data_IF_148696744489
#
_entry.id   IF_148696744489
#
_cell.length_a   1.000
_cell.length_b   1.000
_cell.length_c   1.000
_cell.angle_alpha   90.00
_cell.angle_beta   90.00
_cell.angle_gamma   90.00
#
_symmetry.space_group_name_H-M   'P 1'
#
loop_
_entity.id
_entity.type
_entity.pdbx_description
1 polymer ?
#
# COMPACT_ATOMS: atom_id res chain seq x y z
N UNK A 1 -1.87 -12.73 -20.23
CA UNK A 1 -1.49 -11.73 -20.15
C UNK A 1 -0.76 -12.03 -18.57
N UNK A 2 0.58 -11.75 -18.87
CA UNK A 2 1.59 -12.14 -17.86
C UNK A 2 1.76 -11.27 -16.25
N UNK A 3 1.93 -11.89 -15.21
CA UNK A 3 2.51 -10.76 -14.36
C UNK A 3 3.18 -9.72 -14.13
N UNK A 4 3.32 -8.10 -13.90
CA UNK A 4 4.31 -7.24 -13.83
C UNK A 4 5.13 -7.40 -13.33
N UNK A 5 6.52 -7.81 -13.61
CA UNK A 5 7.69 -8.23 -12.76
C UNK A 5 7.61 -8.92 -11.14
N UNK A 6 7.18 -10.10 -12.01
CA UNK A 6 6.61 -10.79 -10.72
C UNK A 6 8.30 -11.68 -9.97
N UNK A 7 9.47 -11.22 -10.28
CA UNK A 7 10.80 -11.49 -9.20
C UNK A 7 10.96 -10.24 -8.42
N UNK A 8 10.23 -8.96 -8.33
CA UNK A 8 10.19 -7.96 -7.66
C UNK A 8 9.28 -7.78 -6.39
N UNK A 9 9.81 -8.25 -5.43
CA UNK A 9 9.46 -8.17 -4.23
C UNK A 9 8.08 -7.12 -3.34
N UNK A 10 8.61 -6.07 -4.03
CA UNK A 10 7.59 -5.20 -4.09
C UNK A 10 6.36 -5.75 -4.90
N UNK A 11 6.12 -5.72 -6.13
CA UNK A 11 4.98 -6.23 -6.92
C UNK A 11 4.22 -7.46 -6.17
N UNK A 12 5.78 -8.29 -5.56
CA UNK A 12 4.89 -9.63 -5.12
C UNK A 12 4.16 -9.18 -4.29
N UNK A 13 4.18 -8.54 -2.94
CA UNK A 13 3.64 -8.12 -1.83
C UNK A 13 2.38 -7.19 -2.57
N UNK A 14 2.79 -5.82 -3.09
CA UNK A 14 1.84 -5.06 -3.42
C UNK A 14 0.61 -5.15 -4.56
N UNK A 15 0.84 -5.78 -5.39
CA UNK A 15 0.33 -6.60 -6.74
C UNK A 15 -0.63 -7.81 -6.37
N UNK A 16 0.18 -9.16 -6.10
CA UNK A 16 0.07 -10.38 -5.21
C UNK A 16 -1.02 -10.79 -4.01
N UNK A 17 0.31 -10.29 -3.16
CA UNK A 17 0.28 -11.43 -1.97
C UNK A 17 -1.47 -10.35 -1.07
N UNK A 18 -1.31 -9.17 -1.08
CA UNK A 18 -1.98 -8.47 -0.09
C UNK A 18 -3.48 -8.08 -0.82
N UNK A 19 -3.79 -8.25 -2.45
CA UNK A 19 -4.53 -8.32 -2.69
C UNK A 19 -5.61 -9.85 -2.88
N UNK A 20 -4.48 -10.70 -2.59
CA UNK A 20 -4.98 -12.28 -2.68
C UNK A 20 -5.31 -12.54 -1.41
N UNK A 21 -5.07 -12.08 -0.12
CA UNK A 21 -5.59 -11.57 0.98
C UNK A 21 -6.43 -10.92 1.42
N UNK A 22 -6.86 -9.48 0.87
CA UNK A 22 -7.88 -9.06 0.84
C UNK A 22 -9.41 -9.71 0.52
N UNK A 23 -8.95 -10.16 -1.35
CA UNK A 23 -10.24 -11.18 -1.72
C UNK A 23 -10.48 -12.29 -1.03
N UNK A 24 -9.67 -13.05 -0.58
CA UNK A 24 -9.76 -14.34 0.74
C UNK A 24 -10.98 -13.84 1.81
N UNK A 25 -10.18 -12.47 2.48
CA UNK A 25 -11.35 -12.10 3.39
C UNK A 25 -12.55 -11.58 2.94
N UNK A 26 -12.46 -10.83 1.79
CA UNK A 26 -13.97 -10.03 1.40
C UNK A 26 -14.84 -10.96 0.70
N UNK A 27 -14.58 -11.87 0.04
CA UNK A 27 -15.54 -12.83 -1.04
C UNK A 27 -15.11 -14.19 -0.73
N UNK A 28 -14.65 -14.98 0.14
CA UNK A 28 -14.09 -16.08 0.13
C UNK A 28 -14.11 -16.74 1.75
N UNK A 29 -14.01 -15.99 2.61
CA UNK A 29 -14.22 -16.03 3.81
C UNK A 29 -13.95 -17.43 4.74
N UNK A 30 -12.65 -18.19 3.86
CA UNK A 30 -12.26 -18.86 4.80
C UNK A 30 -10.44 -18.97 3.87
N UNK A 31 -10.19 -19.67 4.36
CA UNK A 31 -8.17 -19.83 4.13
C UNK A 31 -8.09 -21.02 3.51
N UNK A 32 -8.33 -21.63 3.09
CA UNK A 32 -8.48 -23.32 2.31
C UNK A 32 -8.87 -23.02 0.61
N UNK A 33 -8.36 -21.93 0.45
CA UNK A 33 -8.66 -22.06 -1.31
C UNK A 33 -7.57 -22.62 -1.99
N UNK A 34 -8.07 -22.99 -3.26
CA UNK A 34 -6.94 -23.96 -4.46
C UNK A 34 -6.72 -22.52 -5.26
N UNK A 35 -5.34 -21.93 -5.78
CA UNK A 35 -5.01 -21.12 -6.05
C UNK A 35 -4.52 -21.82 -7.81
N UNK A 36 -5.22 -21.14 -8.54
CA UNK A 36 -4.80 -21.96 -10.35
C UNK A 36 -4.61 -20.28 -10.97
N UNK A 37 -2.97 -20.53 -11.29
CA UNK A 37 -1.94 -19.57 -12.15
C UNK A 37 -2.14 -20.00 -13.78
N UNK A 38 -2.94 -19.27 -14.50
CA UNK A 38 -2.90 -19.02 -15.58
C UNK A 38 -1.98 -19.43 -16.99
N UNK A 39 -0.68 -18.18 -16.23
CA UNK A 39 0.18 -18.00 -17.48
C UNK A 39 1.74 -17.28 -16.57
N UNK A 40 1.37 -18.15 -15.45
CA UNK A 40 2.97 -17.86 -14.70
C UNK A 40 3.95 -19.39 -14.67
N UNK A 41 5.20 -18.68 -15.25
CA UNK A 41 5.77 -19.71 -15.61
C UNK A 41 6.99 -19.58 -14.03
N UNK A 42 6.34 -20.29 -13.10
CA UNK A 42 6.81 -20.16 -11.78
C UNK A 42 6.89 -21.17 -10.61
N UNK A 43 7.62 -22.39 -10.60
CA UNK A 43 7.70 -22.66 -9.52
C UNK A 43 9.12 -22.83 -9.37
N UNK A 44 9.86 -21.77 -9.70
CA UNK A 44 10.71 -21.61 -9.53
C UNK A 44 11.50 -20.50 -8.78
N UNK A 45 10.28 -19.70 -8.50
CA UNK A 45 10.90 -18.40 -7.54
C UNK A 45 10.18 -18.52 -6.30
N UNK A 46 10.86 -17.78 -5.53
CA UNK A 46 10.75 -17.71 -4.07
C UNK A 46 9.82 -16.95 -3.93
N UNK A 47 9.01 -16.27 -4.39
CA UNK A 47 7.46 -15.71 -5.02
C UNK A 47 6.07 -16.89 -4.22
N UNK A 48 6.83 -17.87 -4.79
CA UNK A 48 5.91 -19.27 -5.39
C UNK A 48 5.84 -20.11 -3.70
N UNK A 49 6.54 -20.06 -2.54
CA UNK A 49 6.54 -19.99 -1.25
C UNK A 49 5.75 -18.99 -0.72
N UNK A 50 5.48 -17.91 -0.87
CA UNK A 50 4.44 -17.01 -0.55
C UNK A 50 2.92 -17.29 -0.45
N UNK A 51 2.74 -17.76 -2.11
CA UNK A 51 1.47 -18.52 -2.12
C UNK A 51 1.45 -19.56 -1.68
N UNK A 52 2.39 -21.02 -1.09
CA UNK A 52 1.76 -21.88 -0.42
C UNK A 52 1.15 -21.96 1.18
N UNK A 53 1.75 -20.49 1.66
CA UNK A 53 1.29 -20.56 2.93
C UNK A 53 -0.06 -19.68 2.45
N UNK A 54 -1.13 -19.37 1.61
CA UNK A 54 -1.99 -19.01 1.50
C UNK A 54 -3.01 -19.30 1.06
N UNK A 55 -2.63 -20.89 0.20
CA UNK A 55 -3.31 -21.83 -0.45
C UNK A 55 -3.20 -23.26 0.15
N UNK A 56 -4.63 -24.13 -0.34
CA UNK A 56 -4.35 -25.34 0.14
C UNK A 56 -3.32 -26.24 -1.02
N UNK A 57 -3.66 -25.60 -2.26
CA UNK A 57 -3.33 -26.33 -3.65
C UNK A 57 -2.87 -25.29 -4.22
N UNK A 58 -2.00 -25.28 -4.77
CA UNK A 58 -1.45 -24.22 -6.32
C UNK A 58 -1.27 -25.26 -7.53
N UNK A 59 -2.02 -24.89 -8.51
CA UNK A 59 -2.62 -25.64 -9.44
C UNK A 59 -1.99 -24.66 -10.77
N UNK A 60 -1.63 -24.75 -11.83
CA UNK A 60 -1.04 -24.49 -12.70
C UNK A 60 -1.91 -24.62 -14.28
N UNK A 61 -1.95 -23.73 -15.10
CA UNK A 61 -2.93 -24.54 -16.19
C UNK A 61 -1.93 -25.11 -17.29
N UNK A 62 -0.96 -25.31 -16.92
CA UNK A 62 -0.07 -26.49 -17.81
C UNK A 62 -0.47 -27.66 -17.26
N UNK A 63 -0.98 -28.19 -16.17
CA UNK A 63 -1.27 -29.58 -15.50
C UNK A 63 -2.52 -29.84 -16.14
N UNK A 64 -3.17 -29.02 -16.72
CA UNK A 64 -4.33 -29.45 -16.95
C UNK A 64 -4.15 -29.69 -18.79
N UNK A 65 -4.81 -30.67 -19.45
CA UNK A 65 -4.95 -30.56 -20.88
C UNK A 65 -5.91 -30.38 -21.42
N UNK A 66 -5.61 -29.27 -22.82
CA UNK A 66 -6.72 -28.59 -23.22
C UNK A 66 -8.13 -29.14 -23.63
N UNK A 67 -7.67 -30.58 -23.54
CA UNK A 67 -9.08 -31.39 -23.62
C UNK A 67 -9.82 -31.80 -22.40
N UNK A 68 -9.52 -31.55 -21.30
CA UNK A 68 -9.65 -31.63 -20.06
C UNK A 68 -11.08 -30.56 -19.49
N UNK A 69 -12.11 -30.81 -18.94
CA UNK A 69 -13.05 -30.37 -18.17
C UNK A 69 -13.03 -30.01 -16.88
N UNK A 70 -12.80 -28.84 -16.65
CA UNK A 70 -12.11 -28.81 -14.62
C UNK A 70 -13.64 -28.32 -14.35
N UNK A 71 -14.56 -29.27 -13.19
CA UNK A 71 -15.38 -28.49 -12.68
C UNK A 71 -14.82 -27.90 -10.88
N UNK A 72 -15.54 -26.51 -10.61
CA UNK A 72 -15.52 -26.22 -9.61
C UNK A 72 -16.49 -25.65 -9.32
N UNK A 73 -16.97 -25.67 -7.81
CA UNK A 73 -18.48 -25.03 -7.18
C UNK A 73 -18.33 -23.66 -7.00
N UNK A 74 -17.04 -23.15 -7.50
CA UNK A 74 -16.87 -21.73 -6.95
C UNK A 74 -15.80 -21.28 -7.61
N UNK A 75 -16.05 -20.32 -8.42
CA UNK A 75 -14.62 -19.75 -8.48
C UNK A 75 -14.64 -18.01 -8.69
N UNK A 76 -13.33 -17.67 -7.92
CA UNK A 76 -13.05 -16.43 -8.03
C UNK A 76 -11.93 -15.79 -9.33
N UNK A 77 -12.50 -14.75 -10.03
CA UNK A 77 -10.92 -14.39 -11.46
C UNK A 77 -11.08 -13.17 -10.72
N UNK A 78 -9.44 -13.16 -10.16
CA UNK A 78 -8.86 -11.24 -9.91
C UNK A 78 -8.51 -11.19 -8.99
N UNK A 79 -8.20 -10.39 -8.83
CA UNK A 79 -7.50 -10.12 -6.93
C UNK A 79 -8.49 -8.43 -6.67
N UNK A 80 -8.57 -8.49 -5.10
CA UNK A 80 -9.13 -7.03 -5.16
C UNK A 80 -8.46 -6.15 -4.93
N UNK A 81 -8.78 -4.34 -5.36
CA UNK A 81 -7.49 -3.55 -5.51
C UNK A 81 -7.71 -3.03 -4.41
N UNK A 82 -8.27 -3.61 -3.35
CA UNK A 82 -8.78 -2.27 -2.13
C UNK A 82 -7.29 -2.38 -1.64
N UNK A 83 -6.52 -2.88 -1.80
CA UNK A 83 -5.34 -3.05 -1.06
C UNK A 83 -3.91 -2.27 -1.69
N UNK A 84 -4.33 -1.70 -2.89
CA UNK A 84 -3.29 -1.03 -3.44
C UNK A 84 -2.83 0.85 -3.42
N UNK A 85 -1.70 0.97 -2.90
CA UNK A 85 -1.37 2.30 -2.49
C UNK A 85 -0.75 2.92 -2.87
N UNK A 86 -0.02 2.42 -4.46
CA UNK A 86 0.70 3.36 -5.50
C UNK A 86 -0.14 2.41 -6.64
N UNK A 87 -0.13 3.37 -7.83
CA UNK A 87 -0.09 2.74 -9.04
C UNK A 87 1.51 3.55 -9.61
N UNK A 88 2.10 2.35 -10.86
CA UNK A 88 3.12 2.22 -11.75
C UNK A 88 3.08 3.26 -12.51
N UNK A 89 2.12 3.52 -13.06
CA UNK A 89 1.86 4.36 -14.82
C UNK A 89 1.66 4.51 -15.80
N UNK A 90 0.52 2.95 -15.37
CA UNK A 90 0.48 2.44 -16.76
C UNK A 90 -0.40 2.82 -17.94
N UNK A 91 -1.33 3.56 -17.22
CA UNK A 91 -2.68 4.64 -17.88
C UNK A 91 -2.52 6.38 -17.41
N UNK A 92 -1.65 6.84 -16.59
CA UNK A 92 -1.37 8.05 -16.13
C UNK A 92 -0.09 7.76 -15.35
N UNK A 93 0.42 9.11 -15.11
CA UNK A 93 1.91 8.99 -14.68
C UNK A 93 2.12 8.32 -13.07
N UNK A 94 2.99 7.98 -12.66
CA UNK A 94 3.00 7.19 -11.47
C UNK A 94 2.56 7.93 -10.51
N UNK A 95 2.09 7.41 -9.34
CA UNK A 95 1.47 8.41 -8.33
C UNK A 95 0.97 7.70 -7.17
N UNK A 96 1.21 8.00 -6.04
CA UNK A 96 -0.01 7.38 -4.65
C UNK A 96 -1.09 7.65 -5.39
N UNK A 97 -2.07 6.14 -4.74
CA UNK A 97 -3.62 6.39 -4.66
C UNK A 97 -4.27 7.06 -3.40
N UNK A 98 -4.66 7.93 -3.70
CA UNK A 98 -5.40 8.77 -2.43
C UNK A 98 -6.75 7.84 -2.08
N UNK A 99 -6.81 7.68 -0.92
CA UNK A 99 -7.55 6.84 0.17
C UNK A 99 -8.22 7.66 1.46
N UNK A 100 -9.20 7.03 2.14
CA UNK A 100 -9.95 7.52 3.04
C UNK A 100 -8.69 7.19 4.60
N UNK A 101 -9.14 7.86 5.36
CA UNK A 101 -7.98 7.12 6.56
C UNK A 101 -8.69 5.23 6.89
N UNK A 102 -10.17 5.72 6.54
CA UNK A 102 -9.96 4.30 7.10
C UNK A 102 -9.99 2.89 6.53
N UNK A 103 -9.34 3.07 5.03
CA UNK A 103 -8.86 2.23 3.99
C UNK A 103 -7.50 1.90 3.98
N UNK A 104 -6.85 2.88 4.94
CA UNK A 104 -5.48 2.73 5.22
C UNK A 104 -5.53 2.19 6.22
N UNK A 105 -6.49 1.77 7.36
CA UNK A 105 -6.52 1.27 8.85
C UNK A 105 -6.80 -0.02 8.03
N UNK A 106 -7.72 -0.46 7.05
CA UNK A 106 -8.08 -1.35 6.67
C UNK A 106 -6.70 -2.49 5.92
N UNK A 107 -6.00 -1.64 5.03
CA UNK A 107 -4.46 -2.45 4.47
C UNK A 107 -3.82 -2.32 5.66
N UNK A 108 -3.52 -1.88 6.92
CA UNK A 108 -2.89 -2.27 7.42
C UNK A 108 -3.29 -3.03 8.42
N UNK A 109 -4.07 -3.72 9.03
CA UNK A 109 -4.80 -4.94 9.45
C UNK A 109 -4.65 -6.16 8.82
N UNK A 110 -4.74 -6.00 7.14
CA UNK A 110 -4.11 -6.83 6.71
C UNK A 110 -2.52 -7.42 5.68
N UNK A 111 -1.82 -5.88 6.27
CA UNK A 111 -0.53 -6.19 6.56
C UNK A 111 0.15 -6.72 7.41
N UNK A 112 -0.34 -6.47 8.38
CA UNK A 112 -0.12 -7.28 9.79
C UNK A 112 -0.40 -8.36 9.79
N UNK A 113 -1.49 -9.03 9.18
CA UNK A 113 -2.19 -10.34 9.14
C UNK A 113 -1.32 -10.86 7.98
N UNK A 114 -0.64 -10.04 6.98
CA UNK A 114 0.39 -11.31 5.99
C UNK A 114 1.96 -10.89 6.51
N UNK A 115 2.09 -10.28 7.31
CA UNK A 115 3.68 -10.52 8.55
C UNK A 115 3.72 -11.03 9.68
N UNK A 116 2.38 -11.38 10.15
CA UNK A 116 2.44 -12.60 11.46
C UNK A 116 2.84 -13.88 10.82
N UNK A 117 1.69 -13.77 9.89
CA UNK A 117 1.88 -15.51 8.36
C UNK A 117 3.00 -15.81 8.09
N UNK A 118 4.05 -14.92 7.76
CA UNK A 118 4.79 -14.86 7.41
C UNK A 118 5.75 -14.86 8.13
N UNK A 119 6.02 -14.16 9.05
CA UNK A 119 6.89 -14.55 10.02
C UNK A 119 6.92 -15.80 10.79
N UNK A 120 5.56 -16.41 11.01
CA UNK A 120 5.69 -17.68 11.42
C UNK A 120 5.86 -18.88 10.13
N UNK A 121 5.63 -18.37 9.39
CA UNK A 121 5.92 -19.58 8.64
C UNK A 121 7.75 -19.82 7.96
N UNK A 122 8.21 -18.38 8.09
CA UNK A 122 10.20 -18.69 8.25
C UNK A 122 10.30 -19.15 9.74
N UNK A 123 9.69 -19.21 10.87
CA UNK A 123 9.68 -19.59 12.07
C UNK A 123 10.98 -18.34 12.75
N UNK A 124 10.27 -16.95 12.70
CA UNK A 124 10.63 -16.21 12.80
C UNK A 124 9.82 -15.22 14.04
N UNK A 125 8.80 -15.64 14.28
CA UNK A 125 7.79 -14.96 15.08
C UNK A 125 8.57 -14.91 16.77
N UNK A 126 9.42 -16.15 17.04
CA UNK A 126 10.23 -15.56 18.45
C UNK A 126 11.77 -15.14 17.98
N UNK A 127 11.69 -14.71 17.59
CA UNK A 127 12.93 -13.42 17.20
C UNK A 127 12.83 -12.67 18.10
N UNK A 128 13.31 -12.60 19.47
CA UNK A 128 13.54 -11.07 20.69
C UNK A 128 14.57 -10.17 20.02
N UNK A 129 14.19 -9.05 20.04
CA UNK A 129 14.62 -8.26 19.94
C UNK A 129 15.77 -7.12 21.17
N UNK A 130 16.42 -7.69 21.73
CA UNK A 130 16.92 -7.29 23.01
C UNK A 130 17.67 -5.88 22.54
N UNK A 131 18.41 -6.19 21.28
CA UNK A 131 19.37 -4.72 21.09
C UNK A 131 18.68 -4.63 19.49
N UNK A 132 18.62 -3.10 19.24
CA UNK A 132 18.23 -2.35 18.37
C UNK A 132 19.35 -2.43 16.89
N UNK A 133 18.93 -2.40 15.61
CA UNK A 133 19.93 -2.14 15.00
C UNK A 133 19.49 -0.83 13.69
N UNK A 134 20.70 -0.65 13.13
CA UNK A 134 20.36 0.19 11.76
C UNK A 134 20.57 -0.46 10.54
N UNK A 135 19.68 -0.95 9.78
CA UNK A 135 19.39 -1.61 8.91
C UNK A 135 19.98 -0.89 7.75
N UNK A 136 21.06 -1.24 6.78
CA UNK A 136 21.78 -0.71 5.72
C UNK A 136 21.43 -1.12 4.01
N UNK A 137 20.84 -1.72 3.56
CA UNK A 137 20.30 -1.89 2.33
C UNK A 137 21.26 -1.70 1.11
N UNK A 138 22.39 -2.24 1.15
CA UNK A 138 23.19 -2.40 -0.17
C UNK A 138 22.88 -3.16 -0.79
N UNK A 139 23.47 -2.31 -2.55
CA UNK A 139 23.71 -3.37 -3.62
C UNK A 139 24.80 -3.60 -4.27
N UNK A 140 24.87 -4.50 -5.11
CA UNK A 140 26.26 -4.57 -5.47
C UNK A 140 26.35 -4.75 -7.20
N UNK A 141 25.04 -4.88 -7.80
CA UNK A 141 24.82 -4.98 -9.24
C UNK A 141 24.90 -3.79 -9.61
N UNK A 142 23.70 -3.26 -9.69
CA UNK A 142 23.42 -1.40 -9.84
C UNK A 142 22.88 -0.59 -9.12
N UNK A 143 22.49 0.74 -8.76
CA UNK A 143 22.60 1.37 -7.67
C UNK A 143 23.19 1.71 -6.31
N UNK A 144 24.32 1.20 -6.87
CA UNK A 144 25.22 1.02 -5.61
C UNK A 144 25.52 2.35 -5.05
N UNK A 145 25.96 2.28 -3.60
CA UNK A 145 26.35 3.29 -2.80
C UNK A 145 27.73 3.14 -2.46
N UNK A 146 28.73 3.91 -3.33
CA UNK A 146 29.99 4.25 -4.03
C UNK A 146 31.05 4.09 -2.72
N UNK A 147 30.75 4.92 -1.87
CA UNK A 147 31.65 5.00 -0.35
C UNK A 147 30.80 3.99 0.66
N UNK A 148 30.25 2.84 0.50
CA UNK A 148 29.16 2.50 1.38
C UNK A 148 29.82 2.15 3.10
N UNK A 149 31.42 2.43 2.57
CA UNK A 149 32.16 1.73 3.83
C UNK A 149 32.14 3.17 5.26
N UNK A 150 32.31 4.43 4.33
CA UNK A 150 32.19 5.83 4.87
C UNK A 150 31.36 6.03 5.41
N UNK A 151 29.79 5.88 4.17
CA UNK A 151 28.50 5.72 4.68
C UNK A 151 28.39 5.23 6.09
N UNK A 152 28.66 4.06 5.89
CA UNK A 152 28.25 2.99 7.41
C UNK A 152 28.18 3.70 8.44
N UNK A 153 29.79 4.16 8.49
CA UNK A 153 31.05 4.21 9.70
C UNK A 153 29.92 5.76 10.30
N UNK A 154 29.44 6.65 9.01
CA UNK A 154 28.86 7.71 9.45
C UNK A 154 27.99 7.62 10.10
N UNK A 155 27.16 6.76 9.65
CA UNK A 155 25.44 6.39 10.10
C UNK A 155 25.60 5.71 11.26
N UNK A 156 26.37 4.46 11.66
CA UNK A 156 26.94 3.88 12.71
C UNK A 156 27.06 5.00 13.64
N UNK A 157 28.30 6.02 13.86
CA UNK A 157 28.31 7.06 14.32
C UNK A 157 27.11 8.29 14.71
N UNK A 158 26.85 8.54 13.48
CA UNK A 158 25.35 9.98 13.75
C UNK A 158 24.17 9.50 14.30
N UNK A 159 24.07 7.81 14.42
CA UNK A 159 23.12 6.93 15.08
C UNK A 159 22.86 6.58 16.80
N UNK A 160 24.08 6.92 17.23
CA UNK A 160 25.22 6.05 17.86
C UNK A 160 24.49 5.63 19.19
N UNK A 161 23.24 5.42 19.43
CA UNK A 161 22.56 4.79 20.48
C UNK A 161 22.38 3.28 21.22
N UNK A 162 23.60 2.75 20.85
CA UNK A 162 24.48 1.28 20.86
C UNK A 162 23.55 0.46 19.62
N UNK A 163 22.88 0.94 18.33
CA UNK A 163 22.26 0.35 17.18
C UNK A 163 24.04 -0.16 16.84
N UNK A 164 23.85 -1.49 16.27
CA UNK A 164 24.40 -1.86 15.30
C UNK A 164 23.90 -1.59 13.81
N UNK A 165 25.09 -1.62 12.93
CA UNK A 165 25.03 -1.09 11.58
C UNK A 165 24.88 -2.23 11.21
N UNK A 166 23.64 -2.78 10.27
CA UNK A 166 23.94 -4.59 9.65
C UNK A 166 23.41 -3.81 8.18
N UNK A 167 24.86 -4.08 7.41
CA UNK A 167 24.86 -4.48 5.80
C UNK A 167 23.77 -5.39 5.33
N UNK A 168 22.95 -5.34 4.31
CA UNK A 168 22.30 -6.20 3.62
C UNK A 168 22.55 -6.51 2.60
N UNK A 169 22.77 -7.06 1.28
CA UNK A 169 22.53 -7.02 -0.22
C UNK A 169 21.84 -7.83 -0.47
N UNK A 170 20.95 -6.90 -1.36
CA UNK A 170 19.35 -7.37 -2.60
C UNK A 170 20.29 -8.40 -3.20
N UNK A 171 21.58 -8.16 -3.86
CA UNK A 171 21.85 -8.90 -4.84
C UNK A 171 22.08 -10.43 -4.26
N UNK A 172 22.11 -10.87 -2.84
CA UNK A 172 22.09 -11.86 -2.34
C UNK A 172 20.64 -13.37 -2.42
N UNK A 173 19.34 -12.31 -2.26
CA UNK A 173 17.92 -12.81 -2.22
C UNK A 173 18.21 -13.35 -3.44
N UNK A 174 18.54 -14.56 -3.85
CA UNK A 174 18.21 -15.34 -4.98
C UNK A 174 17.38 -16.87 -4.22
N UNK A 175 17.28 -17.29 -3.31
CA UNK A 175 16.34 -18.49 -2.67
C UNK A 175 15.71 -17.63 -1.30
N UNK A 176 15.12 -18.85 -1.14
CA UNK A 176 14.13 -18.50 -0.02
C UNK A 176 15.29 -18.65 1.26
N UNK A 177 15.88 -19.38 1.65
CA UNK A 177 17.05 -19.43 2.74
C UNK A 177 17.38 -17.99 3.02
N UNK A 178 17.95 -17.60 1.74
CA UNK A 178 18.88 -16.37 2.10
C UNK A 178 17.65 -14.64 2.04
N UNK A 179 16.85 -15.04 1.53
CA UNK A 179 15.96 -13.85 1.76
C UNK A 179 14.83 -13.89 3.35
N UNK A 180 15.34 -15.49 4.09
CA UNK A 180 14.53 -15.63 5.63
C UNK A 180 15.86 -15.15 6.45
N UNK A 181 17.35 -15.18 6.05
CA UNK A 181 17.99 -14.81 6.76
C UNK A 181 18.18 -13.19 6.72
N UNK A 182 17.92 -12.70 5.51
CA UNK A 182 17.72 -10.95 4.72
C UNK A 182 16.80 -10.33 6.44
N UNK A 183 15.52 -11.51 6.29
CA UNK A 183 14.05 -11.22 7.07
C UNK A 183 14.66 -10.69 9.15
N UNK A 184 15.67 -12.00 8.78
CA UNK A 184 15.61 -12.29 10.19
C UNK A 184 16.76 -10.77 10.75
N UNK A 185 17.60 -10.30 9.87
CA UNK A 185 18.41 -9.07 9.85
C UNK A 185 17.26 -7.65 10.11
N UNK A 186 16.21 -7.77 9.36
CA UNK A 186 15.63 -6.33 9.37
C UNK A 186 14.60 -6.38 10.14
N UNK A 187 14.10 -7.89 10.99
CA UNK A 187 13.15 -7.70 11.99
C UNK A 187 13.25 -6.44 13.15
N UNK A 188 14.34 -6.26 13.78
CA UNK A 188 15.21 -5.83 14.89
C UNK A 188 15.76 -4.60 14.54
N UNK A 189 15.00 -3.96 13.12
CA UNK A 189 15.16 -2.85 12.55
C UNK A 189 14.78 -1.30 13.34
N UNK A 190 15.29 -0.11 14.03
CA UNK A 190 14.82 1.12 14.49
C UNK A 190 15.00 2.11 13.31
N UNK A 191 15.76 1.70 12.34
CA UNK A 191 16.14 2.52 11.24
C UNK A 191 16.89 1.87 10.36
N UNK A 192 15.60 1.95 9.14
CA UNK A 192 15.82 1.45 7.55
C UNK A 192 16.50 1.92 6.82
N UNK A 193 17.56 1.98 5.83
CA UNK A 193 18.17 3.29 5.39
C UNK A 193 18.36 2.30 3.58
N UNK A 194 18.10 2.86 2.27
CA UNK A 194 18.18 1.91 1.53
C UNK A 194 17.92 3.28 0.11
N UNK A 195 18.99 2.22 -0.79
CA UNK A 195 18.48 3.22 -2.34
C UNK A 195 16.96 2.89 -2.52
N UNK A 196 16.33 3.69 -3.66
CA UNK A 196 14.94 3.31 -3.85
C UNK A 196 14.97 2.40 -4.57
N UNK A 197 14.41 1.03 -4.37
CA UNK A 197 14.17 -0.42 -5.32
C UNK A 197 13.17 -1.01 -4.40
N UNK A 198 13.03 -2.17 -4.38
CA UNK A 198 12.07 -3.36 -4.36
C UNK A 198 12.26 -3.98 -2.79
N UNK A 199 13.72 -4.06 -2.36
CA UNK A 199 13.79 -4.43 -1.17
C UNK A 199 12.88 -3.31 0.25
N UNK A 200 12.94 -2.12 -0.17
CA UNK A 200 12.17 -1.40 0.64
C UNK A 200 10.89 -1.84 1.12
N UNK A 201 10.66 -2.68 0.56
CA UNK A 201 9.21 -3.35 1.12
C UNK A 201 9.48 -4.56 1.81
N UNK A 202 10.57 -4.97 2.52
CA UNK A 202 11.26 -5.53 3.43
C UNK A 202 10.77 -4.67 5.13
N UNK A 203 10.35 -3.69 5.18
CA UNK A 203 10.08 -2.94 5.95
C UNK A 203 9.05 -3.38 6.60
N UNK A 204 8.25 -4.00 6.00
CA UNK A 204 7.22 -4.69 6.17
C UNK A 204 7.24 -5.78 7.20
N UNK A 205 8.57 -6.36 7.14
CA UNK A 205 8.83 -7.64 8.35
C UNK A 205 9.39 -6.77 9.81
N UNK A 206 9.86 -5.32 9.67
CA UNK A 206 10.11 -4.93 11.21
C UNK A 206 9.23 -5.31 12.18
N UNK A 207 9.25 -5.94 13.38
CA UNK A 207 8.43 -6.06 14.41
C UNK A 207 8.23 -4.49 15.15
N UNK A 208 7.12 -4.18 14.87
CA UNK A 208 6.55 -3.25 16.22
C UNK A 208 6.98 -2.65 16.94
N UNK A 209 7.32 -1.69 17.78
CA UNK A 209 8.07 -1.33 18.79
C UNK A 209 6.84 -0.56 19.13
N UNK A 210 7.09 0.64 20.03
CA UNK A 210 6.14 1.91 20.04
C UNK A 210 6.50 2.56 19.30
N UNK A 211 4.75 2.85 18.55
CA UNK A 211 4.83 2.95 16.63
C UNK A 211 6.03 4.04 16.45
N UNK A 212 6.22 5.01 17.17
CA UNK A 212 6.89 6.49 17.32
C UNK A 212 8.88 6.16 16.96
N UNK A 213 9.12 5.01 17.08
CA UNK A 213 10.46 4.68 16.57
C UNK A 213 10.77 4.66 15.33
N UNK A 214 10.40 3.83 14.52
CA UNK A 214 11.00 3.40 13.59
C UNK A 214 10.83 4.33 12.59
N UNK A 215 12.21 4.25 11.87
CA UNK A 215 12.65 5.57 10.19
C UNK A 215 13.25 4.61 9.56
N UNK A 216 12.27 5.30 8.71
CA UNK A 216 12.55 4.83 7.46
C UNK A 216 13.26 5.35 6.46
N UNK A 217 14.30 5.49 5.80
CA UNK A 217 15.01 7.08 5.18
C UNK A 217 15.59 6.18 3.46
N UNK A 218 14.54 6.68 2.61
CA UNK A 218 14.83 6.33 1.19
C UNK A 218 15.75 7.15 0.20
N UNK A 219 16.50 6.32 -0.06
CA UNK A 219 17.45 7.50 -1.14
C UNK A 219 17.11 7.27 -2.42
N UNK A 220 17.94 8.53 -3.44
CA UNK A 220 17.18 8.31 -4.49
C UNK A 220 18.69 9.05 -5.32
N UNK A 221 19.16 8.95 -6.32
CA UNK A 221 20.09 9.36 -7.43
C UNK A 221 19.70 10.24 -7.74
N UNK A 222 21.08 11.10 -8.74
CA UNK A 222 20.79 12.54 -8.77
C UNK A 222 19.47 12.47 -10.37
N UNK A 223 19.19 13.72 -10.12
CA UNK A 223 18.00 14.08 -10.98
C UNK A 223 17.20 13.10 -10.90
N UNK A 224 16.82 12.73 -9.42
CA UNK A 224 15.54 12.04 -9.59
C UNK A 224 15.00 13.19 -8.42
N UNK A 225 13.60 13.53 -8.42
CA UNK A 225 12.92 13.97 -7.15
C UNK A 225 12.06 13.12 -6.41
N UNK A 226 12.35 13.00 -5.58
CA UNK A 226 11.87 12.39 -4.38
C UNK A 226 10.65 12.36 -4.62
N UNK A 227 9.72 13.49 -3.97
CA UNK A 227 8.54 13.80 -3.92
C UNK A 227 7.85 13.09 -5.08
N UNK A 228 7.95 13.22 -5.94
CA UNK A 228 7.29 12.25 -6.89
C UNK A 228 7.32 10.57 -7.61
N UNK A 229 8.33 10.29 -6.76
CA UNK A 229 8.61 8.99 -6.94
C UNK A 229 8.74 8.10 -5.35
N UNK A 230 8.14 8.78 -4.37
CA UNK A 230 8.09 7.70 -3.38
C UNK A 230 7.03 6.86 -3.28
N UNK A 231 7.34 5.80 -3.60
CA UNK A 231 6.31 4.84 -3.29
C UNK A 231 6.12 4.39 -1.94
N UNK A 232 7.15 4.37 -1.36
CA UNK A 232 7.09 3.94 0.10
C UNK A 232 6.80 5.02 1.24
N UNK A 233 6.23 6.46 0.37
CA UNK A 233 5.84 7.47 1.85
C UNK A 233 4.81 6.90 2.09
N UNK A 234 3.30 6.89 1.62
CA UNK A 234 1.88 5.94 2.21
C UNK A 234 2.49 4.98 2.67
N UNK A 235 2.71 3.27 2.38
CA UNK A 235 3.12 2.06 2.74
C UNK A 235 3.58 2.40 4.43
N UNK A 236 5.10 3.56 3.67
CA UNK A 236 5.77 3.87 5.52
C UNK A 236 5.03 4.56 6.57
N UNK A 237 4.36 6.13 6.17
CA UNK A 237 3.18 6.52 7.30
C UNK A 237 2.11 6.05 8.04
N UNK A 238 1.45 6.06 6.20
CA UNK A 238 -0.21 5.97 6.47
C UNK A 238 -0.54 4.47 7.01
N UNK A 239 -0.13 3.33 6.17
CA UNK A 239 0.20 1.89 6.51
C UNK A 239 0.96 1.27 7.66
N UNK A 240 2.02 1.45 7.82
CA UNK A 240 2.98 1.16 8.84
C UNK A 240 3.20 1.87 10.16
N UNK A 241 3.23 3.10 10.20
CA UNK A 241 2.74 4.04 11.07
C UNK A 241 4.41 4.14 11.37
N UNK A 242 5.08 4.09 10.39
CA UNK A 242 6.81 4.36 10.74
C UNK A 242 6.89 5.98 10.46
N UNK A 243 7.75 6.62 10.46
CA UNK A 243 8.62 8.45 10.51
C UNK A 243 9.03 7.98 8.47
N UNK A 244 8.67 8.76 7.57
CA UNK A 244 9.67 8.56 6.06
C UNK A 244 10.43 9.67 5.94
N UNK A 245 11.61 9.45 5.47
CA UNK A 245 12.51 10.56 4.70
C UNK A 245 12.56 11.03 3.77
N UNK A 246 13.08 11.62 2.87
CA UNK A 246 13.54 11.08 1.37
C UNK A 246 14.73 11.92 1.09
N UNK A 247 15.66 11.04 0.74
CA UNK A 247 17.14 12.06 0.21
C UNK A 247 17.25 12.05 -1.13
N UNK A 248 17.83 12.54 -2.15
CA UNK A 248 18.06 12.52 -3.11
C UNK A 248 19.54 13.34 -3.06
N UNK A 249 20.31 12.70 -4.03
CA UNK A 249 21.94 12.90 -4.05
C UNK A 249 21.59 14.26 -4.90
N UNK A 250 22.11 15.56 -4.55
CA UNK A 250 22.56 16.84 -5.05
C UNK A 250 23.06 17.35 -5.65
N UNK A 251 24.61 16.31 -6.05
CA UNK A 251 25.69 16.37 -6.57
C UNK A 251 26.06 15.82 -7.94
N UNK A 252 25.98 16.11 -8.87
CA UNK A 252 26.21 15.33 -10.44
C UNK A 252 27.32 14.81 -10.50
N UNK A 253 28.64 15.63 -9.97
CA UNK A 253 30.31 14.93 -10.10
C UNK A 253 30.12 13.90 -9.08
N UNK A 254 28.66 13.04 -7.73
CA UNK A 254 29.12 12.39 -7.41
C UNK A 254 28.01 11.11 -7.67
N UNK A 255 27.77 11.33 -9.16
CA UNK A 255 26.75 10.07 -9.77
C UNK A 255 27.92 9.13 -10.72
N UNK A 256 27.62 7.88 -10.81
CA UNK A 256 27.96 6.72 -11.82
C UNK A 256 26.75 6.88 -12.72
N UNK A 257 26.72 7.15 -14.12
CA UNK A 257 25.52 6.68 -14.75
C UNK A 257 26.04 5.56 -15.29
N UNK A 258 24.68 4.86 -16.00
CA UNK A 258 25.08 3.44 -16.46
C UNK A 258 25.64 3.44 -17.31
N UNK A 259 26.47 2.30 -18.14
CA UNK A 259 27.63 2.48 -19.51
C UNK A 259 26.09 1.92 -20.39
N UNK A 260 26.31 2.75 -21.98
CA UNK A 260 25.67 2.78 -22.87
C UNK A 260 25.26 1.61 -23.13
N UNK A 261 26.21 0.26 -23.05
CA UNK A 261 26.30 -1.28 -23.84
C UNK A 261 25.37 -1.96 -22.52
N UNK A 262 24.73 -1.78 -20.88
CA UNK A 262 24.11 -2.04 -20.34
C UNK A 262 22.80 -2.39 -20.79
N UNK A 263 21.52 -3.42 -20.60
CA UNK A 263 20.50 -3.78 -20.98
C UNK A 263 19.67 -2.30 -21.04
N UNK A 264 18.15 -2.43 -21.76
CA UNK A 264 18.05 -0.89 -21.81
C UNK A 264 16.97 -1.45 -20.15
N UNK A 265 16.91 -2.07 -19.61
CA UNK A 265 16.45 -2.76 -18.99
C UNK A 265 16.70 -1.69 -17.42
N UNK A 266 18.33 -1.32 -17.82
CA UNK A 266 18.93 -0.97 -16.59
C UNK A 266 19.89 0.32 -17.18
N UNK A 267 18.97 0.97 -17.95
CA UNK A 267 19.52 2.60 -18.40
C UNK A 267 20.38 2.50 -19.12
N UNK A 268 20.97 1.21 -20.15
CA UNK A 268 21.68 1.47 -21.36
C UNK A 268 21.14 2.07 -22.30
N UNK A 269 21.86 2.83 -23.54
CA UNK A 269 21.36 4.03 -24.58
C UNK A 269 21.41 3.37 -25.72
N UNK A 270 22.44 2.20 -26.09
CA UNK A 270 23.12 2.06 -26.74
C UNK A 270 22.00 1.22 -28.36
N UNK A 271 20.82 0.96 -27.52
CA UNK A 271 19.44 0.93 -28.52
C UNK A 271 19.13 1.95 -29.20
N UNK A 272 19.80 3.47 -28.69
CA UNK A 272 18.86 4.99 -29.29
C UNK A 272 19.61 5.28 -30.00
N UNK A 273 19.51 5.97 -30.77
CA UNK A 273 20.23 7.25 -32.03
C UNK A 273 21.05 8.51 -30.91
N UNK A 274 21.71 8.77 -31.37
CA UNK A 274 22.71 9.77 -31.29
C UNK A 274 21.82 11.39 -30.86
N UNK A 275 20.95 11.24 -31.45
CA UNK A 275 20.36 12.84 -30.81
C UNK A 275 19.80 12.33 -29.74
N UNK A 276 18.63 10.96 -29.57
CA UNK A 276 17.72 10.64 -28.20
C UNK A 276 19.30 10.31 -27.17
N UNK A 277 19.93 9.94 -27.89
CA UNK A 277 20.89 9.67 -26.46
C UNK A 277 21.32 11.45 -25.63
N UNK A 278 21.63 11.98 -26.83
CA UNK A 278 22.16 13.85 -26.42
C UNK A 278 21.36 14.15 -25.31
N UNK A 279 19.73 13.84 -26.24
CA UNK A 279 18.62 14.55 -25.14
C UNK A 279 18.76 13.55 -23.80
N UNK A 280 19.00 12.86 -23.83
CA UNK A 280 18.65 12.26 -22.56
C UNK A 280 19.67 12.36 -21.50
N UNK A 281 20.47 12.81 -21.94
CA UNK A 281 21.86 12.72 -21.10
C UNK A 281 21.82 14.62 -20.88
N UNK A 282 21.20 15.23 -21.70
CA UNK A 282 21.34 16.77 -21.51
C UNK A 282 20.03 16.84 -20.80
N UNK A 283 19.16 15.89 -20.62
CA UNK A 283 18.19 16.55 -19.67
C UNK A 283 18.18 16.25 -18.31
N UNK A 284 19.60 15.27 -18.03
CA UNK A 284 19.80 15.30 -16.54
C UNK A 284 20.06 16.24 -15.36
N UNK A 285 19.99 17.05 -15.20
CA UNK A 285 19.99 17.94 -14.81
C UNK A 285 18.53 19.19 -14.08
N UNK A 286 17.61 18.94 -15.11
CA UNK A 286 16.42 19.69 -15.53
C UNK A 286 15.37 17.84 -14.65
N UNK A 287 14.36 18.54 -14.05
CA UNK A 287 13.16 17.80 -13.56
C UNK A 287 12.73 16.74 -14.99
N UNK A 288 12.92 15.55 -14.33
CA UNK A 288 12.00 14.75 -15.39
C UNK A 288 10.15 14.59 -15.03
N UNK A 289 10.12 15.28 -16.43
CA UNK A 289 8.73 15.30 -16.94
C UNK A 289 7.54 14.03 -16.89
N UNK A 290 6.58 14.20 -16.54
CA UNK A 290 5.60 12.79 -15.94
C UNK A 290 5.57 12.09 -17.05
N UNK A 291 6.13 10.35 -17.07
CA UNK A 291 5.91 9.68 -17.59
C UNK A 291 4.98 8.48 -17.32
N UNK A 292 4.80 7.73 -18.68
CA UNK A 292 3.84 6.54 -18.47
C UNK A 292 5.18 5.39 -18.30
N UNK A 293 5.07 4.72 -17.29
CA UNK A 293 5.57 3.09 -16.78
C UNK A 293 5.57 2.16 -18.45
N UNK A 294 6.97 1.74 -18.86
CA UNK A 294 7.88 1.19 -17.42
C UNK A 294 9.00 1.35 -18.25
N UNK A 295 9.33 1.67 -19.17
CA UNK A 295 10.74 1.35 -20.88
C UNK A 295 11.44 2.92 -20.83
N UNK A 296 10.29 4.15 -20.11
CA UNK A 296 11.09 5.36 -20.15
C UNK A 296 12.96 5.89 -20.33
N UNK A 297 13.15 5.61 -21.45
CA UNK A 297 15.05 5.85 -20.95
C UNK A 297 15.37 6.64 -20.34
N UNK A 298 14.95 8.08 -19.97
CA UNK A 298 15.22 8.92 -19.36
C UNK A 298 15.14 8.50 -18.03
N UNK A 299 13.71 7.79 -17.02
CA UNK A 299 13.81 7.54 -16.18
C UNK A 299 14.83 6.28 -15.94
N UNK A 300 14.84 5.07 -16.82
CA UNK A 300 16.09 3.91 -16.91
C UNK A 300 17.43 4.59 -16.06
N UNK A 301 17.82 5.95 -17.04
CA UNK A 301 19.01 6.11 -17.33
C UNK A 301 19.13 6.76 -15.84
N UNK A 302 18.49 7.67 -15.12
CA UNK A 302 18.72 8.51 -13.98
C UNK A 302 18.36 6.85 -12.54
N UNK A 303 17.71 5.92 -12.71
CA UNK A 303 17.34 5.26 -12.02
C UNK A 303 18.38 4.47 -11.41
N UNK A 304 19.04 3.98 -12.63
CA UNK A 304 19.79 2.98 -12.48
C UNK A 304 21.93 3.45 -12.12
N UNK A 305 21.50 4.85 -12.07
CA UNK A 305 22.92 5.38 -11.83
C UNK A 305 24.09 4.97 -10.39
N UNK A 306 24.58 4.68 -9.94
CA UNK A 306 25.73 4.42 -8.95
C UNK A 306 26.19 5.91 -8.42
N UNK A 307 25.85 5.92 -6.96
CA UNK A 307 26.15 7.50 -6.01
C UNK A 307 26.90 7.23 -5.17
N UNK A 308 27.78 8.17 -4.81
CA UNK A 308 28.82 8.55 -3.65
C UNK A 308 27.69 9.33 -3.01
N UNK A 309 27.61 9.10 -1.90
CA UNK A 309 26.93 9.57 -0.73
C UNK A 309 28.11 11.02 -0.19
N UNK A 310 27.48 12.17 -0.17
CA UNK A 310 28.40 13.35 -0.02
C UNK A 310 27.35 13.67 1.98
N UNK A 311 28.52 13.22 2.97
CA UNK A 311 28.76 12.77 4.10
C UNK A 311 27.72 13.69 4.74
N UNK A 312 28.07 15.13 4.44
CA UNK A 312 28.02 16.43 5.29
C UNK A 312 26.64 16.65 5.00
N UNK A 313 26.16 16.70 3.31
CA UNK A 313 24.96 16.99 3.01
C UNK A 313 24.48 16.31 3.16
N UNK A 314 24.23 14.74 3.52
CA UNK A 314 23.29 14.04 4.04
C UNK A 314 22.76 14.25 4.99
N UNK A 315 24.13 14.37 6.48
CA UNK A 315 23.66 15.04 7.67
C UNK A 315 22.83 16.38 7.61
N UNK A 316 23.33 17.41 7.12
CA UNK A 316 22.10 18.43 7.12
C UNK A 316 21.28 18.27 6.29
N UNK A 317 20.75 17.06 5.41
CA UNK A 317 19.49 17.18 5.11
C UNK A 317 18.40 16.30 6.48
N UNK A 318 19.24 15.15 6.72
CA UNK A 318 18.61 13.80 8.37
C UNK A 318 18.42 15.64 8.92
N UNK A 319 19.20 16.54 9.38
CA UNK A 319 18.79 17.16 11.02
C UNK A 319 17.56 18.40 10.03
N UNK A 320 17.56 18.55 9.37
CA UNK A 320 16.16 19.06 8.44
C UNK A 320 15.29 18.60 8.44
N UNK A 321 15.33 17.34 7.96
CA UNK A 321 14.14 16.24 8.04
C UNK A 321 14.18 15.86 9.71
N UNK A 322 14.40 16.02 10.39
CA UNK A 322 13.91 15.61 11.68
C UNK A 322 13.90 16.41 12.21
N UNK A 323 13.95 17.64 11.94
CA UNK A 323 13.33 19.43 12.62
C UNK A 323 11.53 19.14 12.33
N UNK A 324 11.46 19.05 10.72
CA UNK A 324 10.33 19.01 10.35
C UNK A 324 9.09 18.37 10.82
N UNK A 325 9.60 16.27 11.08
CA UNK A 325 9.35 15.83 11.39
C UNK A 325 8.57 15.80 12.84
N UNK A 326 9.57 16.48 13.89
CA UNK A 326 9.07 16.80 15.07
C UNK A 326 7.75 17.96 15.54
N UNK A 327 8.10 18.65 14.57
CA UNK A 327 6.71 19.64 14.10
C UNK A 327 6.11 19.47 13.51
N UNK A 328 5.78 18.83 12.77
CA UNK A 328 4.46 18.00 12.08
C UNK A 328 3.63 16.96 13.92
N UNK A 329 4.90 16.54 14.49
CA UNK A 329 3.97 15.73 15.73
C UNK A 329 3.73 16.60 17.13
N UNK A 330 4.15 17.40 16.79
CA UNK A 330 3.99 18.44 18.14
C UNK A 330 2.58 19.32 17.86
N UNK A 331 2.47 19.67 16.30
CA UNK A 331 1.48 20.16 16.30
C UNK A 331 0.14 19.12 16.06
N UNK A 332 0.27 17.85 16.52
CA UNK A 332 -1.11 16.70 16.50
C UNK A 332 -0.88 16.78 17.76
N UNK A 333 -0.07 17.52 18.67
CA UNK A 333 -0.09 17.25 20.16
C UNK A 333 -0.63 18.49 21.14
N UNK A 334 -1.05 19.24 20.45
CA UNK A 334 -2.11 19.97 21.44
C UNK A 334 -3.42 19.83 21.53
N UNK A 335 -3.76 18.43 22.31
CA UNK A 335 -4.65 18.28 23.23
C UNK A 335 -4.27 18.18 24.99
N UNK A 336 -5.29 19.67 24.78
CA UNK A 336 -5.46 19.88 26.43
C UNK A 336 -5.01 18.90 27.65
N UNK A 337 -4.37 18.82 28.10
CA UNK A 337 -3.97 18.34 29.60
C UNK A 337 -5.40 19.00 30.34
N UNK A 338 -6.53 18.58 29.87
CA UNK A 338 -7.94 18.65 31.10
C UNK A 338 -7.56 17.15 31.76
N UNK A 339 -7.25 17.02 32.86
CA UNK A 339 -8.01 16.23 34.57
C UNK A 339 -9.07 15.70 33.90
N UNK A 340 -9.49 14.64 33.46
CA UNK A 340 -10.81 14.01 33.57
C UNK A 340 -10.78 12.64 33.74
N UNK A 341 -11.21 12.32 34.86
CA UNK A 341 -12.08 11.35 35.92
C UNK A 341 -12.79 10.77 35.05
N UNK A 342 -12.67 9.24 35.03
CA UNK A 342 -13.30 8.43 34.12
C UNK A 342 -14.68 8.77 33.98
N UNK A 343 -15.15 8.45 32.37
CA UNK A 343 -16.35 8.57 31.83
C UNK A 343 -16.17 8.29 30.34
N UNK A 344 -16.68 7.08 30.14
CA UNK A 344 -17.22 6.88 28.19
C UNK A 344 -16.73 7.32 27.09
N UNK A 345 -16.33 5.83 26.82
CA UNK A 345 -15.50 5.40 25.59
C UNK A 345 -16.89 5.40 24.60
N UNK A 346 -17.07 6.91 23.81
CA UNK A 346 -17.79 6.52 22.56
C UNK A 346 -17.36 6.09 21.50
N UNK A 347 -16.90 4.66 21.24
CA UNK A 347 -16.38 4.16 20.28
C UNK A 347 -17.05 4.13 19.18
N UNK A 348 -16.91 5.23 17.87
CA UNK A 348 -17.61 4.79 16.93
C UNK A 348 -17.28 4.21 16.16
N UNK A 349 -18.24 3.02 16.18
CA UNK A 349 -18.69 1.95 15.38
C UNK A 349 -19.38 1.71 13.69
N UNK A 350 -18.38 1.83 12.94
CA UNK A 350 -18.69 1.85 11.60
C UNK A 350 -19.41 0.78 10.85
N UNK A 351 -20.42 1.04 10.55
CA UNK A 351 -21.66 -0.27 9.65
C UNK A 351 -20.87 -0.72 8.22
N UNK A 352 -20.74 -1.59 8.18
CA UNK A 352 -20.71 -2.15 6.95
C UNK A 352 -21.68 -1.42 5.76
N UNK A 353 -21.53 -1.80 4.48
CA UNK A 353 -21.79 -1.65 3.35
C UNK A 353 -23.44 -1.82 3.40
N UNK A 354 -24.72 -1.46 3.08
CA UNK A 354 -25.96 -2.44 3.04
C UNK A 354 -26.05 -2.44 1.90
N UNK A 355 -26.86 -3.70 1.88
CA UNK A 355 -26.89 -4.97 0.31
C UNK A 355 -28.80 -4.61 -0.33
N UNK A 356 -29.03 -4.89 -1.03
CA UNK A 356 -30.35 -5.68 -1.57
C UNK A 356 -31.01 -4.64 -1.20
N UNK A 357 -30.59 -3.14 -1.89
CA UNK A 357 -31.92 -1.92 -1.77
C UNK A 357 -32.98 -2.18 -2.62
N UNK A 358 -34.01 -1.86 -2.06
CA UNK A 358 -35.53 -2.32 -2.57
C UNK A 358 -36.20 -0.96 -2.67
N UNK A 359 -36.83 -0.44 -3.89
CA UNK A 359 -37.42 1.10 -3.98
C UNK A 359 -38.92 0.51 -4.23
N UNK A 360 -39.80 1.46 -3.65
CA UNK A 360 -41.01 1.23 -3.86
C UNK A 360 -42.21 2.67 -3.70
N UNK A 361 -42.73 2.99 -5.19
CA UNK A 361 -43.73 4.02 -5.01
C UNK A 361 -44.81 3.67 -4.28
N UNK A 362 -45.26 4.78 -3.41
CA UNK A 362 -46.87 4.60 -2.61
C UNK A 362 -47.16 5.55 -3.24
N UNK A 363 -48.35 5.32 -4.32
CA UNK A 363 -49.20 6.18 -4.82
C UNK A 363 -50.14 6.51 -4.36
N UNK A 364 -50.53 7.36 -2.95
CA UNK A 364 -51.98 7.23 -2.10
C UNK A 364 -52.70 8.07 -2.71
N UNK A 365 -54.56 7.39 -2.78
CA UNK A 365 -55.42 8.13 -3.58
C UNK A 365 -56.00 9.33 -2.72
N UNK A 366 -55.93 10.25 -3.91
CA UNK A 366 -57.08 11.59 -3.93
C UNK A 366 -57.37 12.82 -2.43
N UNK A 367 -56.70 11.68 -1.08
CA UNK A 367 -56.76 12.62 0.09
C UNK A 367 -55.73 12.73 1.06
N UNK A 368 -54.10 12.44 0.05
CA UNK A 368 -53.37 12.63 1.38
C UNK A 368 -52.19 13.49 0.03
N UNK A 369 -51.81 14.61 -0.07
CA UNK A 369 -51.31 15.89 -0.75
C UNK A 369 -49.45 15.46 -0.75
N UNK A 370 -49.42 13.99 -1.02
CA UNK A 370 -48.03 13.73 -1.36
C UNK A 370 -48.00 12.12 -1.86
N UNK A 371 -47.56 12.28 -2.98
CA UNK A 371 -46.80 10.79 -3.33
C UNK A 371 -45.55 10.21 -2.72
N UNK A 372 -45.29 8.98 -2.12
CA UNK A 372 -44.47 8.67 -1.27
C UNK A 372 -43.28 7.75 -2.21
N UNK A 373 -42.07 7.72 -1.52
CA UNK A 373 -40.88 6.69 -2.19
C UNK A 373 -40.62 5.82 -0.67
N UNK A 374 -40.46 4.68 -0.93
CA UNK A 374 -39.98 3.86 0.64
C UNK A 374 -39.13 3.21 -0.25
N UNK A 375 -37.78 3.35 0.59
CA UNK A 375 -36.54 2.61 0.15
C UNK A 375 -36.22 2.05 1.65
N UNK A 376 -36.09 0.16 0.76
CA UNK A 376 -35.80 -0.51 1.67
C UNK A 376 -34.09 -1.71 1.89
N UNK A 377 -32.94 -1.77 2.80
CA UNK A 377 -31.92 -2.38 2.64
C UNK A 377 -31.89 -3.78 3.83
N UNK A 378 -30.91 -4.37 3.38
CA UNK A 378 -30.90 -5.59 4.27
C UNK A 378 -29.82 -5.06 5.38
N UNK A 379 -30.03 -5.36 6.62
CA UNK A 379 -29.05 -5.15 7.52
C UNK A 379 -27.37 -5.34 7.00
N UNK A 380 -26.32 -4.44 7.43
CA UNK A 380 -25.20 -4.35 7.08
C UNK A 380 -24.45 -5.91 7.64
N UNK A 381 -23.44 -6.22 6.80
CA UNK A 381 -23.14 -7.89 7.13
C UNK A 381 -22.48 -7.60 8.74
N UNK A 382 -22.04 -6.87 9.04
CA UNK A 382 -20.82 -6.81 10.25
C UNK A 382 -22.21 -6.04 11.88
N UNK A 383 -23.48 -6.28 11.24
CA UNK A 383 -24.25 -5.96 12.01
C UNK A 383 -24.40 -6.49 13.31
N UNK A 384 -24.37 -8.08 13.09
CA UNK A 384 -24.79 -8.96 14.12
C UNK A 384 -23.69 -9.09 15.35
N UNK A 385 -22.26 -8.79 14.86
CA UNK A 385 -21.20 -8.68 15.66
C UNK A 385 -21.03 -7.31 16.56
N UNK A 386 -21.25 -6.33 16.07
CA UNK A 386 -21.32 -4.91 17.08
C UNK A 386 -21.90 -5.00 17.83
N UNK A 387 -23.68 -5.90 17.41
CA UNK A 387 -24.16 -5.69 18.64
C UNK A 387 -24.02 -7.12 19.63
N UNK A 388 -22.94 -7.79 19.26
CA UNK A 388 -22.89 -9.22 19.82
C UNK A 388 -21.73 -8.76 20.72
N UNK A 389 -20.88 -7.98 20.46
CA UNK A 389 -19.78 -6.92 21.20
C UNK A 389 -20.34 -6.49 22.45
N UNK A 390 -21.83 -5.71 22.44
CA UNK A 390 -22.00 -5.17 23.26
C UNK A 390 -23.46 -5.02 23.76
N UNK A 391 -23.45 -6.24 24.74
CA UNK A 391 -24.23 -6.98 25.65
C UNK A 391 -24.52 -6.15 27.08
N UNK A 392 -25.28 -4.52 26.70
CA UNK A 392 -25.98 -3.67 27.39
C UNK A 392 -26.79 -3.08 26.95
N UNK A 393 -28.24 -3.19 27.53
CA UNK A 393 -29.50 -2.77 26.91
C UNK A 393 -29.20 -1.44 26.96
N UNK A 394 -28.79 -0.55 25.55
CA UNK A 394 -28.68 0.73 25.15
C UNK A 394 -29.40 0.30 23.84
N UNK A 395 -30.52 1.03 23.18
CA UNK A 395 -31.31 1.53 22.16
C UNK A 395 -29.87 2.08 21.52
N UNK A 396 -29.57 1.65 20.13
CA UNK A 396 -28.04 2.16 19.97
C UNK A 396 -28.77 2.92 18.67
N UNK A 397 -28.55 4.23 18.36
CA UNK A 397 -29.41 4.68 17.13
C UNK A 397 -28.17 4.52 15.87
N UNK A 398 -28.29 4.17 14.94
CA UNK A 398 -27.36 3.65 13.34
C UNK A 398 -27.73 5.22 12.70
N UNK A 399 -26.76 5.71 12.28
CA UNK A 399 -26.55 6.72 11.04
C UNK A 399 -26.38 6.08 9.51
N UNK A 400 -27.75 6.80 8.84
CA UNK A 400 -27.53 6.29 7.50
C UNK A 400 -27.48 7.57 7.00
N UNK A 401 -26.91 7.56 5.40
CA UNK A 401 -26.52 8.53 4.56
C UNK A 401 -27.43 8.03 3.60
N UNK A 402 -28.59 9.12 2.88
CA UNK A 402 -29.31 8.17 1.96
C UNK A 402 -29.10 9.34 0.52
N UNK A 403 -29.14 9.22 -0.83
CA UNK A 403 -28.61 9.90 -1.64
C UNK A 403 -29.42 9.59 -2.86
N UNK A 404 -30.29 10.74 -3.51
CA UNK A 404 -31.25 10.40 -4.52
C UNK A 404 -30.70 11.75 -5.73
N UNK A 405 -30.98 10.66 -6.70
CA UNK A 405 -30.38 11.81 -8.37
C UNK A 405 -31.15 11.42 -9.33
N UNK A 406 -31.57 12.36 -9.93
CA UNK A 406 -32.24 12.34 -11.52
C UNK A 406 -31.68 11.77 -12.63
N UNK A 407 -32.01 10.83 -13.74
CA UNK A 407 -31.46 10.29 -14.28
C UNK A 407 -30.66 11.14 -15.38
N UNK A 408 -30.52 12.71 -15.63
CA UNK A 408 -30.41 13.36 -16.54
C UNK A 408 -28.95 14.08 -15.79
N UNK A 409 -28.81 14.21 -14.55
CA UNK A 409 -27.95 14.18 -13.64
C UNK A 409 -26.43 13.65 -13.78
N UNK A 410 -25.53 14.39 -14.86
CA UNK A 410 -24.28 13.92 -14.37
C UNK A 410 -23.25 14.56 -13.72
N UNK A 411 -23.38 15.65 -12.63
CA UNK A 411 -22.49 15.93 -12.06
C UNK A 411 -22.74 15.44 -10.45
N UNK A 412 -21.86 14.80 -10.14
CA UNK A 412 -21.91 14.14 -8.68
C UNK A 412 -21.41 15.38 -7.69
N UNK A 413 -21.27 16.38 -7.90
CA UNK A 413 -20.37 17.08 -6.66
C UNK A 413 -21.21 17.43 -5.44
N UNK A 414 -23.02 17.53 -5.85
CA UNK A 414 -23.52 17.66 -4.48
C UNK A 414 -24.94 17.35 -4.71
N UNK A 415 -25.09 15.85 -4.09
CA UNK A 415 -26.02 14.58 -3.95
C UNK A 415 -27.01 15.57 -2.84
N UNK A 416 -28.38 15.51 -2.93
CA UNK A 416 -29.12 15.87 -1.69
C UNK A 416 -28.96 14.86 -0.76
N UNK A 417 -28.44 14.71 0.44
CA UNK A 417 -28.29 14.03 1.56
C UNK A 417 -29.49 13.76 2.82
N UNK A 418 -29.87 12.57 2.79
CA UNK A 418 -30.77 13.03 3.66
C UNK A 418 -29.78 11.57 4.85
N UNK A 419 -30.08 12.68 6.75
CA UNK A 419 -29.42 11.76 7.12
C UNK A 419 -30.63 11.31 8.07
N UNK A 420 -30.40 9.68 8.40
CA UNK A 420 -31.65 9.06 8.95
C UNK A 420 -30.97 8.16 10.36
N UNK A 421 -32.26 8.26 11.27
CA UNK A 421 -31.44 7.60 12.41
C UNK A 421 -32.01 6.31 13.10
N UNK A 422 -31.66 5.16 13.15
CA UNK A 422 -32.67 3.95 13.26
C UNK A 422 -32.15 3.48 14.07
N UNK A 423 -33.11 2.46 14.96
CA UNK A 423 -32.63 1.71 16.04
C UNK A 423 -33.06 0.00 15.79
N UNK A 424 -33.79 -0.37 14.58
CA UNK A 424 -33.81 -2.05 14.22
C UNK A 424 -34.17 -1.97 12.40
N UNK A 425 -34.93 -1.19 12.22
CA UNK A 425 -35.29 -1.54 10.99
C UNK A 425 -34.65 -0.28 9.98
N UNK A 426 -34.41 -1.43 8.98
CA UNK A 426 -33.97 -1.09 7.26
C UNK A 426 -35.10 -0.15 6.31
N UNK A 427 -35.43 0.69 7.11
CA UNK A 427 -36.88 1.21 6.06
C UNK A 427 -36.38 3.05 6.14
N UNK A 428 -36.73 3.47 5.33
CA UNK A 428 -36.71 5.09 5.06
C UNK A 428 -37.97 5.44 4.08
N UNK A 429 -38.96 6.13 4.54
CA UNK A 429 -40.23 6.58 3.58
C UNK A 429 -39.96 8.08 3.62
N UNK A 430 -40.05 9.11 2.26
CA UNK A 430 -40.17 10.04 1.96
C UNK A 430 -41.21 10.57 0.97
N UNK A 431 -42.03 11.97 1.40
CA UNK A 431 -42.67 12.37 0.62
C UNK A 431 -41.89 12.64 -1.03
N UNK A 432 -42.04 12.99 -1.93
CA UNK A 432 -42.14 13.59 -2.78
C UNK A 432 -43.18 14.31 -4.04
N UNK A 433 -42.49 15.27 -4.72
CA UNK A 433 -43.33 15.82 -5.36
C UNK A 433 -43.34 15.83 -6.94
N UNK A 434 -44.11 15.20 -7.53
CA UNK A 434 -43.67 14.58 -8.93
C UNK A 434 -43.36 15.26 -9.65
N UNK A 435 -42.06 15.75 -10.25
CA UNK A 435 -41.01 15.75 -11.30
C UNK A 435 -40.90 14.67 -12.49
N UNK A 436 -41.12 14.49 -13.79
CA UNK A 436 -41.25 12.99 -14.46
C UNK A 436 -39.54 12.71 -14.56
N UNK A 437 -39.93 11.41 -14.28
CA UNK A 437 -38.74 10.35 -14.57
C UNK A 437 -37.40 10.48 -14.18
N UNK A 438 -37.50 9.69 -12.53
CA UNK A 438 -36.49 9.18 -11.93
C UNK A 438 -35.64 7.79 -11.51
N UNK A 439 -34.85 7.23 -12.98
CA UNK A 439 -33.56 6.33 -12.26
C UNK A 439 -33.25 6.58 -11.03
N UNK A 440 -32.57 5.91 -10.14
CA UNK A 440 -32.00 5.84 -9.49
C UNK A 440 -30.90 5.02 -9.54
N UNK A 441 -29.19 5.73 -9.47
CA UNK A 441 -28.36 4.70 -9.62
C UNK A 441 -27.52 4.87 -8.28
N UNK A 442 -26.65 3.66 -7.92
CA UNK A 442 -25.89 3.61 -6.53
C UNK A 442 -24.83 4.05 -6.78
N UNK A 443 -24.29 4.98 -5.01
CA UNK A 443 -23.21 4.99 -4.87
C UNK A 443 -23.35 5.17 -3.16
N UNK A 444 -22.82 4.38 -2.04
CA UNK A 444 -22.76 4.84 -0.78
C UNK A 444 -20.96 4.70 -0.68
#
# INVERSE_FOLDING_TARGET
>A
MSRFKPDNLLHLIHDDLLPLQATIRERIGTNMIDILFFDDHWPQSFGYYFFQQQAKRILFRNEFSSKSIICFQSAYLGLSTSTGWYQYGFKRPQSSIPRKVEEYRYIRILVDELREKLLSAFRLNQVDCPHRNIVLIAREQNRKILNLNEFSQYIGQKFSNNLDVIIVSRDKINNLEKLKQLIQRVICAEKFISMHGSEQILALFIKPTAKDQIQMIELFPYGIEAEHSTIYRTFAESILGYRYSAWTNPIRANTRFPDDNQPRQYGGLSHLNDMQKYSIQKSIDKPLEPFLCCDHPGWLYRIYQDTVIDITLFNESINKMQMMNDQHHSSSSNHNQHHSSSSNHNQLLHLGEVQNLRCQFIIMKKDENSDRIKIEWDPPWNMPFIIKNNCKKQQHKYHYEVAIQQESDTDLKQLPQYSVYYTNNTLLEMKYFLFQNVNMITQV
#
